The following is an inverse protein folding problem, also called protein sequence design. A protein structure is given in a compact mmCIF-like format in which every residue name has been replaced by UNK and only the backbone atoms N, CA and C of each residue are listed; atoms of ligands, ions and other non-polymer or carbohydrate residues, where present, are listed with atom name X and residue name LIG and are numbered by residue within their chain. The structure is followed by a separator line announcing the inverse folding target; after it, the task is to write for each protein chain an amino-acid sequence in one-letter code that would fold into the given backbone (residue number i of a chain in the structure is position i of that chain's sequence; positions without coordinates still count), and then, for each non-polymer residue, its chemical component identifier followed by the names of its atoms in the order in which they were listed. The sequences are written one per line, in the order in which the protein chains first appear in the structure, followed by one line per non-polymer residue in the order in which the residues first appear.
data_IF_980139724504
#
_entry.id   IF_980139724504
#
_cell.length_a   1.000
_cell.length_b   1.000
_cell.length_c   1.000
_cell.angle_alpha   90.00
_cell.angle_beta   90.00
_cell.angle_gamma   90.00
#
_symmetry.space_group_name_H-M   'P 1'
#
loop_
_entity.id
_entity.type
_entity.pdbx_description
1 polymer ?
#
# COMPACT_ATOMS: atom_id res chain seq x y z
N UNK A 1 0.34 12.13 7.42
CA UNK A 1 1.47 11.16 7.92
C UNK A 1 2.37 10.75 6.58
N UNK A 2 3.61 11.22 7.07
CA UNK A 2 4.85 11.59 6.30
C UNK A 2 6.24 12.12 6.53
N UNK A 3 5.52 13.54 7.12
CA UNK A 3 6.61 14.56 6.99
C UNK A 3 7.25 14.70 8.78
N UNK A 4 6.96 14.12 9.58
CA UNK A 4 6.34 13.86 11.35
C UNK A 4 6.49 15.17 11.35
N UNK A 5 5.92 16.22 11.10
CA UNK A 5 5.51 17.88 11.82
C UNK A 5 4.55 17.65 12.64
N UNK A 6 4.16 17.52 13.81
CA UNK A 6 3.60 17.53 14.53
C UNK A 6 2.28 18.64 14.61
N UNK A 7 2.35 19.80 14.01
CA UNK A 7 1.54 20.98 13.62
C UNK A 7 0.46 20.34 12.21
N UNK A 8 1.25 19.61 11.38
CA UNK A 8 0.58 18.95 10.34
C UNK A 8 -0.43 18.33 10.31
N UNK A 9 -1.63 19.43 10.73
CA UNK A 9 -3.48 18.68 10.93
C UNK A 9 -4.00 18.64 9.36
N UNK A 10 -4.81 17.64 9.14
CA UNK A 10 -6.17 17.66 8.34
C UNK A 10 -6.61 18.43 9.03
N UNK A 11 -6.93 19.44 7.60
CA UNK A 11 -7.77 20.56 7.78
C UNK A 11 -9.14 20.51 6.56
N UNK A 12 -8.93 19.69 5.72
CA UNK A 12 -9.78 20.20 4.40
C UNK A 12 -9.56 18.53 3.87
N UNK A 13 -10.12 18.30 2.38
CA UNK A 13 -9.77 17.48 1.13
C UNK A 13 -9.92 18.32 0.05
N UNK A 14 -8.54 17.77 -0.56
CA UNK A 14 -8.00 17.96 -1.71
C UNK A 14 -8.80 16.62 -2.95
N UNK A 15 -8.45 15.90 -2.92
CA UNK A 15 -8.14 14.37 -3.45
C UNK A 15 -9.07 13.67 -1.90
N UNK A 16 -9.68 12.33 -2.73
CA UNK A 16 -9.94 11.23 -2.08
C UNK A 16 -9.08 10.06 -2.01
N UNK A 17 -8.47 9.62 -1.19
CA UNK A 17 -7.18 8.08 -0.95
C UNK A 17 -8.26 7.03 -2.04
N UNK A 18 -7.92 6.66 -2.36
CA UNK A 18 -8.21 5.40 -3.04
C UNK A 18 -6.75 4.07 -2.41
N UNK A 19 -8.29 2.60 -2.36
CA UNK A 19 -7.63 1.47 -2.41
C UNK A 19 -7.87 0.72 -4.05
N UNK A 20 -6.30 0.26 -4.47
CA UNK A 20 -6.56 -0.21 -5.99
C UNK A 20 -5.89 -1.68 -5.86
N UNK A 21 -7.17 -2.58 -6.24
CA UNK A 21 -6.89 -3.83 -5.74
C UNK A 21 -6.93 -4.97 -7.54
N UNK A 22 -5.52 -5.65 -7.73
CA UNK A 22 -5.40 -6.29 -8.78
C UNK A 22 -5.48 -7.55 -8.37
N UNK A 23 -6.38 -8.67 -9.07
CA UNK A 23 -6.22 -10.24 -8.70
C UNK A 23 -5.81 -10.80 -10.01
N UNK A 24 -4.98 -11.67 -9.52
CA UNK A 24 -4.39 -12.75 -11.00
C UNK A 24 -4.86 -13.85 -10.65
N UNK A 25 -5.47 -14.69 -11.65
CA UNK A 25 -5.10 -16.46 -11.23
C UNK A 25 -4.60 -17.16 -12.94
N UNK A 26 -4.04 -18.19 -12.69
CA UNK A 26 -3.71 -18.63 -13.78
C UNK A 26 -5.12 -19.29 -14.79
N UNK A 27 -6.09 -19.96 -13.86
CA UNK A 27 -7.58 -20.73 -13.76
C UNK A 27 -8.38 -20.57 -13.03
N UNK A 28 -9.74 -20.61 -12.99
CA UNK A 28 -10.64 -20.86 -11.81
C UNK A 28 -10.18 -21.16 -10.52
N UNK A 29 -9.26 -22.65 -10.63
CA UNK A 29 -9.11 -23.37 -9.67
C UNK A 29 -7.38 -23.12 -8.77
N UNK A 30 -6.94 -21.95 -9.83
CA UNK A 30 -5.72 -21.61 -9.07
C UNK A 30 -5.99 -20.65 -7.69
N UNK A 31 -5.19 -20.32 -7.17
CA UNK A 31 -5.16 -19.81 -5.78
C UNK A 31 -4.64 -18.55 -6.03
N UNK A 32 -5.36 -17.10 -6.19
CA UNK A 32 -5.04 -16.04 -6.76
C UNK A 32 -4.00 -15.06 -5.59
N UNK A 33 -3.37 -14.30 -6.75
CA UNK A 33 -2.16 -13.27 -6.36
C UNK A 33 -2.83 -11.96 -6.11
N UNK A 34 -2.96 -11.80 -5.07
CA UNK A 34 -3.72 -10.32 -5.12
C UNK A 34 -2.72 -9.23 -4.91
N UNK A 35 -2.79 -8.20 -5.41
CA UNK A 35 -1.91 -6.94 -5.11
C UNK A 35 -2.65 -5.52 -5.49
N UNK A 36 -2.46 -4.78 -3.81
CA UNK A 36 -3.26 -3.91 -3.38
C UNK A 36 -2.38 -2.29 -3.80
N UNK A 37 -2.57 -1.24 -4.72
CA UNK A 37 -1.78 -0.19 -4.20
C UNK A 37 -2.64 0.68 -3.58
N UNK A 38 -2.42 1.19 -2.42
CA UNK A 38 -2.91 2.41 -1.60
C UNK A 38 -2.65 3.90 -2.18
N UNK A 39 -3.53 4.45 -1.82
CA UNK A 39 -3.35 6.24 -1.47
C UNK A 39 -2.90 6.65 -0.43
N UNK A 40 -1.95 5.79 -0.13
CA UNK A 40 -1.24 6.03 2.13
C UNK A 40 0.29 6.79 1.79
N UNK A 41 0.87 6.77 2.78
CA UNK A 41 2.28 7.27 3.14
C UNK A 41 2.56 6.21 3.42
N UNK A 42 2.41 4.73 4.17
CA UNK A 42 2.76 3.54 4.15
C UNK A 42 2.05 2.42 3.98
N UNK A 43 1.74 1.00 4.30
CA UNK A 43 1.09 -0.04 5.11
C UNK A 43 1.62 -0.17 5.91
N UNK A 44 0.86 -0.62 7.20
CA UNK A 44 1.37 -0.74 8.14
C UNK A 44 1.03 -2.43 8.82
N UNK A 45 1.40 -3.08 9.46
CA UNK A 45 1.85 -4.22 9.94
C UNK A 45 0.18 -4.87 10.77
N UNK A 46 -0.21 -3.72 11.63
CA UNK A 46 -1.63 -3.98 11.69
C UNK A 46 -2.84 -3.61 10.84
N UNK A 47 -2.43 -3.13 9.86
CA UNK A 47 -3.34 -3.01 8.50
C UNK A 47 -3.87 -3.69 7.64
N UNK A 48 -2.15 -4.65 7.58
CA UNK A 48 -2.08 -5.86 7.02
C UNK A 48 -3.01 -6.74 7.31
N UNK A 49 -2.66 -6.92 8.59
CA UNK A 49 -3.21 -8.07 9.39
C UNK A 49 -5.09 -8.00 9.68
N UNK A 50 -4.94 -6.83 10.28
CA UNK A 50 -6.51 -6.50 10.05
C UNK A 50 -7.90 -6.71 8.78
N UNK A 51 -7.17 -6.06 7.63
CA UNK A 51 -7.50 -6.92 6.48
C UNK A 51 -7.57 -8.38 5.90
N UNK A 52 -6.43 -9.39 6.44
CA UNK A 52 -6.48 -10.76 6.25
C UNK A 52 -7.69 -11.29 7.37
N UNK A 53 -7.68 -10.62 8.79
CA UNK A 53 -8.75 -11.24 9.42
C UNK A 53 -9.57 -10.88 8.65
N UNK A 54 -10.67 -10.16 8.16
CA UNK A 54 -11.96 -9.82 7.72
C UNK A 54 -12.12 -10.52 6.30
N UNK A 55 -10.75 -10.77 5.45
CA UNK A 55 -10.77 -11.55 4.26
C UNK A 55 -11.09 -12.88 4.69
N UNK A 56 -10.47 -13.31 5.61
CA UNK A 56 -10.45 -14.95 6.43
C UNK A 56 -12.05 -14.94 6.54
N UNK A 57 -12.45 -14.16 7.27
CA UNK A 57 -13.95 -14.23 7.93
C UNK A 57 -14.82 -14.14 6.76
N UNK A 58 -14.26 -13.65 5.05
CA UNK A 58 -15.52 -13.77 3.92
C UNK A 58 -15.26 -14.91 3.43
N UNK A 59 -13.89 -15.20 2.84
CA UNK A 59 -13.40 -16.23 1.88
C UNK A 59 -12.94 -17.27 2.40
N UNK A 60 -12.91 -17.44 3.45
CA UNK A 60 -11.68 -19.04 4.04
C UNK A 60 -10.53 -18.36 4.11
N UNK A 61 -9.63 -19.52 3.90
CA UNK A 61 -8.50 -19.99 3.57
C UNK A 61 -7.98 -19.29 2.12
N UNK A 62 -8.86 -18.43 0.90
CA UNK A 62 -8.38 -17.80 -0.26
C UNK A 62 -6.98 -16.82 -0.06
N UNK A 63 -7.37 -16.08 0.98
CA UNK A 63 -6.90 -14.90 0.88
C UNK A 63 -5.59 -15.26 2.66
N UNK A 64 -4.41 -15.04 2.11
CA UNK A 64 -3.56 -15.04 3.48
C UNK A 64 -2.18 -13.73 3.23
N UNK A 65 -1.39 -13.97 4.15
CA UNK A 65 -0.25 -13.48 4.12
C UNK A 65 0.89 -13.79 2.94
N UNK A 66 1.10 -14.55 2.11
CA UNK A 66 1.62 -15.41 0.89
C UNK A 66 1.15 -14.48 -0.44
N UNK A 67 -0.10 -14.75 -0.34
CA UNK A 67 -0.86 -14.26 -1.82
C UNK A 67 -1.31 -12.73 -1.93
N UNK A 68 -1.21 -12.22 -0.83
CA UNK A 68 -1.97 -10.85 -0.77
C UNK A 68 -0.81 -9.81 -0.27
N UNK A 69 -0.45 -8.94 -1.26
CA UNK A 69 0.54 -7.93 -1.08
C UNK A 69 -0.43 -6.40 -0.80
N UNK A 70 0.15 -5.74 -0.12
CA UNK A 70 -0.41 -4.48 0.07
C UNK A 70 0.99 -3.35 0.33
N UNK A 71 0.95 -2.85 -1.14
CA UNK A 71 1.93 -1.36 -1.35
C UNK A 71 1.02 0.08 -1.03
N UNK A 72 2.16 0.91 -0.95
CA UNK A 72 1.24 2.03 -0.32
C UNK A 72 2.15 3.30 -1.71
N UNK A 73 1.62 4.01 -2.33
CA UNK A 73 2.28 5.01 -3.08
C UNK A 73 3.02 5.85 -2.52
N UNK A 74 3.30 5.97 -1.39
CA UNK A 74 3.77 7.09 -0.40
C UNK A 74 3.53 8.34 -0.59
N UNK A 75 2.34 8.93 -0.37
CA UNK A 75 2.03 10.21 -0.47
C UNK A 75 2.02 10.57 1.06
N UNK A 76 2.27 11.78 1.08
CA UNK A 76 2.65 12.11 2.97
C UNK A 76 1.29 13.09 2.77
N UNK A 77 0.16 13.18 2.61
CA UNK A 77 -1.07 13.85 3.04
C UNK A 77 -2.07 12.95 3.01
N UNK A 78 -2.05 11.73 3.17
CA UNK A 78 -2.85 11.20 4.41
C UNK A 78 -2.83 11.36 5.43
N UNK A 79 -4.11 10.76 6.23
CA UNK A 79 -4.20 10.87 7.34
C UNK A 79 -3.61 9.37 8.18
N UNK A 80 -3.58 10.13 9.68
CA UNK A 80 -2.20 9.08 10.22
C UNK A 80 -2.60 7.90 11.35
N UNK A 81 -2.17 7.77 12.49
CA UNK A 81 -3.08 6.74 13.33
C UNK A 81 -3.56 5.33 12.90
N UNK A 82 -3.09 4.77 12.07
CA UNK A 82 -3.32 3.12 11.76
C UNK A 82 -1.62 2.44 11.98
N UNK A 83 -1.10 2.75 13.08
CA UNK A 83 0.12 2.19 13.09
C UNK A 83 -0.15 1.66 14.63
N UNK A 84 0.60 0.31 15.02
CA UNK A 84 0.89 -0.36 16.21
C UNK A 84 1.97 0.11 16.66
N UNK A 85 2.80 0.52 16.76
CA UNK A 85 4.34 0.73 16.96
C UNK A 85 4.53 2.03 17.32
N UNK A 86 4.69 2.62 18.83
CA UNK A 86 5.03 3.67 19.27
C UNK A 86 5.64 4.63 18.47
N UNK A 87 6.88 4.82 17.85
CA UNK A 87 7.65 5.33 16.83
C UNK A 87 6.42 6.34 16.22
N UNK A 88 5.36 5.62 15.41
CA UNK A 88 4.54 6.20 14.43
C UNK A 88 3.86 6.66 15.24
N UNK A 89 3.21 6.86 16.78
CA UNK A 89 2.09 7.12 17.26
C UNK A 89 2.52 8.66 17.91
N UNK A 90 3.82 8.83 18.05
CA UNK A 90 4.35 10.02 19.01
C UNK A 90 3.67 11.30 17.77
N UNK A 91 4.43 11.30 16.46
CA UNK A 91 3.87 12.47 15.53
C UNK A 91 2.39 12.10 15.00
N UNK A 92 1.92 11.27 14.95
CA UNK A 92 0.43 10.86 14.82
C UNK A 92 -0.60 11.16 16.08
N UNK A 93 0.18 11.59 16.90
CA UNK A 93 -0.59 11.80 18.72
C UNK A 93 -1.75 10.33 19.21
N UNK A 94 -1.31 9.44 18.35
CA UNK A 94 -1.71 8.12 18.99
C UNK A 94 -2.65 7.56 18.04
N UNK A 95 -3.18 6.53 18.81
CA UNK A 95 -4.34 5.19 17.37
C UNK A 95 -5.25 6.36 17.40
N UNK A 96 -5.51 5.94 15.76
CA UNK A 96 -7.01 6.57 15.16
C UNK A 96 -7.92 5.51 15.01
N UNK A 97 -9.12 4.78 15.35
CA UNK A 97 -9.56 3.62 15.13
C UNK A 97 -10.24 4.32 13.87
N UNK A 98 -10.57 5.56 13.53
CA UNK A 98 -11.50 5.78 12.58
C UNK A 98 -10.84 5.31 11.24
N UNK A 99 -9.59 5.98 11.25
CA UNK A 99 -8.41 5.90 10.26
C UNK A 99 -8.21 4.38 9.54
N UNK A 100 -8.20 3.50 10.49
CA UNK A 100 -7.54 2.28 10.66
C UNK A 100 -9.07 1.29 10.33
N UNK A 101 -10.16 2.04 10.50
CA UNK A 101 -11.18 0.86 10.16
C UNK A 101 -12.17 1.41 8.32
N UNK A 102 -11.73 2.86 8.24
CA UNK A 102 -12.25 2.80 6.97
C UNK A 102 -11.33 2.48 5.82
N UNK A 103 -9.92 2.42 6.35
CA UNK A 103 -8.71 1.88 5.52
C UNK A 103 -8.85 0.30 5.42
N UNK A 104 -9.25 -0.34 6.44
CA UNK A 104 -9.09 -1.52 6.58
C UNK A 104 -10.33 -1.69 5.21
N UNK A 105 -11.69 -1.50 5.68
CA UNK A 105 -13.56 -1.41 4.77
C UNK A 105 -13.06 -1.07 3.32
N UNK A 106 -11.89 -0.05 3.05
CA UNK A 106 -11.91 0.48 1.57
C UNK A 106 -10.92 -0.60 0.38
N UNK A 107 -9.96 -1.59 1.73
CA UNK A 107 -9.23 -2.37 1.00
C UNK A 107 -10.21 -3.68 0.84
N UNK A 108 -10.44 -4.32 1.65
CA UNK A 108 -11.57 -5.40 1.70
C UNK A 108 -12.54 -5.35 0.47
N UNK A 109 -13.29 -4.03 0.00
CA UNK A 109 -13.99 -3.58 -0.70
C UNK A 109 -13.58 -3.63 -1.94
N UNK A 110 -12.45 -3.20 -2.19
CA UNK A 110 -11.44 -3.09 -3.55
C UNK A 110 -11.42 -4.56 -3.78
N UNK A 111 -10.82 -5.42 -3.21
CA UNK A 111 -10.58 -6.48 -3.42
C UNK A 111 -11.58 -7.75 -3.90
N UNK A 112 -12.76 -7.35 -2.80
CA UNK A 112 -14.02 -8.12 -2.90
C UNK A 112 -14.83 -7.55 -4.56
N UNK A 113 -14.45 -6.46 -5.26
CA UNK A 113 -14.86 -5.50 -6.06
C UNK A 113 -13.83 -6.59 -7.45
N UNK A 114 -12.54 -6.48 -7.39
CA UNK A 114 -12.27 -7.15 -7.81
C UNK A 114 -12.16 -8.59 -8.42
N UNK A 115 -12.45 -9.27 -6.90
CA UNK A 115 -12.50 -10.56 -7.26
C UNK A 115 -14.19 -11.07 -7.94
N UNK A 116 -14.45 -10.65 -7.79
CA UNK A 116 -16.06 -10.78 -8.43
C UNK A 116 -16.57 -10.17 -9.76
N UNK A 117 -15.44 -8.97 -10.38
CA UNK A 117 -15.19 -8.96 -11.20
C UNK A 117 -14.21 -9.47 -12.33
N UNK A 118 -13.56 -11.17 -12.14
CA UNK A 118 -12.64 -11.93 -12.43
C UNK A 118 -13.12 -12.48 -14.21
N UNK A 119 -12.60 -12.22 -14.66
CA UNK A 119 -12.46 -12.27 -16.56
C UNK A 119 -11.14 -13.03 -16.98
N UNK A 120 -11.54 -14.00 -18.15
CA UNK A 120 -10.55 -13.91 -18.72
C UNK A 120 -9.59 -13.09 -19.32
N UNK A 121 -8.35 -13.00 -19.50
CA UNK A 121 -7.45 -11.78 -20.06
C UNK A 121 -6.08 -12.17 -20.35
N UNK A 122 -5.41 -11.16 -20.86
CA UNK A 122 -3.73 -11.68 -20.85
C UNK A 122 -3.25 -10.08 -20.06
N UNK A 123 -1.92 -10.38 -19.24
CA UNK A 123 -1.06 -9.34 -18.86
C UNK A 123 -0.03 -9.22 -19.99
N UNK A 124 0.21 -7.65 -20.57
CA UNK A 124 1.04 -7.73 -20.96
C UNK A 124 2.09 -6.38 -20.02
N UNK A 125 3.94 -6.54 -20.83
CA UNK A 125 4.58 -5.90 -20.15
C UNK A 125 5.38 -4.71 -20.79
N UNK A 126 5.62 -3.67 -20.57
CA UNK A 126 6.44 -2.57 -21.18
C UNK A 126 7.27 -2.05 -20.13
N UNK A 127 8.55 -1.09 -20.77
CA UNK A 127 9.38 -0.49 -19.96
C UNK A 127 9.89 0.31 -20.97
N UNK A 128 9.88 1.76 -20.51
CA UNK A 128 10.49 2.99 -20.85
C UNK A 128 11.31 3.44 -19.95
N UNK A 129 12.05 4.31 -20.47
CA UNK A 129 12.97 5.65 -19.35
C UNK A 129 11.77 7.00 -19.02
N UNK A 130 12.14 7.18 -17.67
CA UNK A 130 11.22 8.50 -17.56
C UNK A 130 12.40 9.22 -16.86
N UNK A 131 12.71 10.46 -17.95
CA UNK A 131 13.43 11.56 -17.06
C UNK A 131 13.26 12.55 -16.82
N UNK A 132 13.56 12.95 -15.44
CA UNK A 132 13.16 14.81 -15.54
C UNK A 132 11.98 14.39 -14.40
N UNK A 133 11.69 13.47 -13.69
CA UNK A 133 10.51 13.43 -12.59
C UNK A 133 11.30 13.02 -11.00
N UNK A 134 12.27 12.95 -11.18
CA UNK A 134 12.94 12.28 -9.71
C UNK A 134 14.59 13.10 -10.08
N UNK A 135 15.47 12.94 -8.96
CA UNK A 135 16.69 13.32 -8.36
C UNK A 135 16.97 12.41 -7.49
N UNK A 136 18.51 11.95 -6.95
CA UNK A 136 18.92 11.10 -6.05
C UNK A 136 18.90 12.57 -4.95
N UNK A 137 17.87 11.96 -3.39
CA UNK A 137 18.59 13.27 -2.40
C UNK A 137 18.83 12.92 -1.40
N UNK A 138 20.51 12.03 -1.84
CA UNK A 138 21.72 11.89 -1.04
C UNK A 138 22.81 11.30 -1.79
N UNK A 139 23.00 12.32 -2.77
CA UNK A 139 24.09 11.57 -3.96
C UNK A 139 25.92 11.32 -3.36
N UNK A 140 26.01 11.73 -2.22
CA UNK A 140 27.18 11.03 -1.59
C UNK A 140 27.10 9.79 -1.06
N UNK A 141 25.99 9.59 -0.68
CA UNK A 141 25.49 8.23 0.24
C UNK A 141 25.85 7.26 -0.98
N UNK A 142 24.89 7.82 -2.34
CA UNK A 142 24.93 6.98 -3.61
C UNK A 142 26.87 6.53 -4.21
N UNK A 143 27.49 7.23 -3.88
CA UNK A 143 28.82 7.44 -4.11
C UNK A 143 30.20 6.86 -3.64
N UNK A 144 29.40 5.80 -2.48
CA UNK A 144 30.13 4.83 -1.59
C UNK A 144 29.48 3.70 -2.01
N UNK A 145 28.77 3.50 -3.14
CA UNK A 145 28.38 1.52 -3.94
C UNK A 145 29.75 1.76 -4.17
N UNK A 146 30.62 0.13 -4.24
CA UNK A 146 31.42 -0.12 -5.07
C UNK A 146 31.10 0.55 -6.72
N UNK A 147 32.78 1.00 -7.31
CA UNK A 147 32.29 1.76 -8.49
C UNK A 147 31.93 0.47 -9.19
N UNK A 148 32.50 -0.83 -9.40
CA UNK A 148 32.15 -1.78 -10.21
C UNK A 148 30.53 -2.02 -10.52
N UNK A 149 29.72 -1.52 -9.26
CA UNK A 149 28.25 -1.56 -9.30
C UNK A 149 27.73 -0.53 -9.67
N UNK A 150 28.29 0.69 -9.49
CA UNK A 150 27.62 2.00 -10.05
C UNK A 150 28.06 1.85 -11.79
N UNK A 151 28.70 1.28 -12.45
CA UNK A 151 29.39 1.65 -13.41
C UNK A 151 28.70 0.58 -14.30
N UNK A 152 27.62 0.04 -13.82
CA UNK A 152 26.41 -1.24 -14.46
C UNK A 152 25.18 -0.19 -15.26
#
# INVERSE_FOLDING_TARGET
MGYAMPEQTGVGLHLRLYSRAFIVQTNRSSRPVVFVNLDAGMSSQLLKTQVLQRLKSEYGNIFDHDNVMLSATHTHSGPAGFFQYTLFDITSRGFVRQTLEVMVNGIVQSIRAAYASLTPGRILYAEGLLKNASINRSPVAYLNNPPSERSR
#
